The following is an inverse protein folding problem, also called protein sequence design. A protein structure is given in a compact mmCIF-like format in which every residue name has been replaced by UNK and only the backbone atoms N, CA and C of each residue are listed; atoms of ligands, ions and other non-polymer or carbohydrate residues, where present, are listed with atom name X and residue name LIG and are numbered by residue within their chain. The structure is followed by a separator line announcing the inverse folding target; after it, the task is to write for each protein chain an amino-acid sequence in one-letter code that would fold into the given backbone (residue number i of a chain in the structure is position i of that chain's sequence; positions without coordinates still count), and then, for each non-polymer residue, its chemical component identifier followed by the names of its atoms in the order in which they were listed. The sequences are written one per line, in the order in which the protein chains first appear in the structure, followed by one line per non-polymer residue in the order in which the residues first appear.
data_IF_438818445905
#
_entry.id   IF_438818445905
#
_cell.length_a   1.000
_cell.length_b   1.000
_cell.length_c   1.000
_cell.angle_alpha   90.00
_cell.angle_beta   90.00
_cell.angle_gamma   90.00
#
_symmetry.space_group_name_H-M   'P 1'
#
loop_
_entity.id
_entity.type
_entity.pdbx_description
1 polymer ?
#
# COMPACT_ATOMS: atom_id res chain seq x y z
N UNK A 1 8.61 3.52 -65.58
CA UNK A 1 8.49 2.02 -65.12
C UNK A 1 8.00 1.73 -63.77
N UNK A 2 6.56 2.13 -63.38
CA UNK A 2 5.51 0.88 -63.13
C UNK A 2 5.66 0.29 -62.29
N UNK A 3 5.36 0.24 -60.75
CA UNK A 3 4.44 -0.16 -59.63
C UNK A 3 5.40 -1.68 -59.56
N UNK A 4 5.89 -1.98 -58.12
CA UNK A 4 6.08 -3.48 -58.01
C UNK A 4 5.50 -3.16 -56.07
N UNK A 5 4.98 -3.27 -55.29
CA UNK A 5 3.96 -4.39 -54.24
C UNK A 5 4.52 -4.03 -53.29
N UNK A 6 3.75 -2.82 -52.22
CA UNK A 6 3.45 -3.85 -50.98
C UNK A 6 3.71 -5.00 -50.45
N UNK A 7 4.48 -4.84 -49.25
CA UNK A 7 5.10 -5.60 -48.24
C UNK A 7 4.68 -5.54 -47.00
N UNK A 8 3.77 -6.00 -46.46
CA UNK A 8 3.55 -6.30 -45.18
C UNK A 8 3.61 -4.83 -44.17
N UNK A 9 2.25 -5.01 -43.94
CA UNK A 9 1.91 -4.38 -42.85
C UNK A 9 1.75 -6.00 -41.82
N UNK A 10 2.74 -5.94 -41.15
CA UNK A 10 2.12 -6.32 -39.56
C UNK A 10 3.28 -6.54 -38.55
N UNK A 11 3.73 -5.34 -38.18
CA UNK A 11 4.55 -5.27 -36.86
C UNK A 11 3.49 -5.10 -35.81
N UNK A 12 3.02 -6.35 -35.03
CA UNK A 12 2.68 -6.74 -34.38
C UNK A 12 2.38 -6.12 -33.05
N UNK A 13 0.92 -5.93 -32.86
CA UNK A 13 0.21 -5.55 -31.73
C UNK A 13 0.84 -5.96 -30.39
N UNK A 14 1.74 -5.42 -29.68
CA UNK A 14 2.31 -6.04 -28.41
C UNK A 14 2.56 -4.50 -27.85
N UNK A 15 1.94 -3.26 -26.85
CA UNK A 15 1.61 -4.13 -25.90
C UNK A 15 0.41 -3.39 -25.50
N UNK A 16 -0.78 -3.75 -25.13
CA UNK A 16 -2.05 -3.77 -24.20
C UNK A 16 -2.16 -4.38 -23.05
N UNK A 17 -1.11 -4.60 -22.79
CA UNK A 17 -0.66 -5.03 -21.00
C UNK A 17 -1.23 -4.08 -20.09
N UNK A 18 -2.51 -3.33 -20.16
CA UNK A 18 -2.87 -2.93 -19.01
C UNK A 18 -2.52 -3.81 -18.02
N UNK A 19 -1.54 -3.35 -16.74
CA UNK A 19 -1.52 -4.54 -15.51
C UNK A 19 -2.69 -4.09 -15.26
N UNK A 20 -3.54 -4.66 -15.37
CA UNK A 20 -4.63 -4.38 -14.50
C UNK A 20 -4.72 -4.52 -12.81
N UNK A 21 -5.02 -3.63 -12.12
CA UNK A 21 -4.72 -3.94 -11.10
C UNK A 21 -5.48 -5.64 -10.32
N UNK A 22 -4.20 -6.58 -9.58
CA UNK A 22 -4.81 -7.57 -9.39
C UNK A 22 -5.73 -7.89 -7.91
N UNK A 23 -5.91 -6.62 -7.60
CA UNK A 23 -6.96 -6.76 -6.46
C UNK A 23 -8.37 -6.62 -7.01
N UNK A 24 -9.31 -7.23 -6.62
CA UNK A 24 -11.20 -6.97 -6.49
C UNK A 24 -11.45 -5.77 -6.15
N UNK A 25 -12.30 -5.05 -6.82
CA UNK A 25 -13.24 -4.01 -6.29
C UNK A 25 -14.00 -4.33 -5.62
N UNK A 26 -14.16 -4.00 -4.27
CA UNK A 26 -15.47 -4.86 -3.24
C UNK A 26 -16.23 -4.34 -3.95
N UNK A 27 -17.08 -5.37 -3.26
CA UNK A 27 -18.98 -4.55 -3.81
C UNK A 27 -19.85 -3.52 -2.65
N UNK A 28 -19.16 -3.61 -1.42
CA UNK A 28 -19.12 -2.81 -0.79
C UNK A 28 -18.06 -1.84 -0.23
N UNK A 29 -18.72 -0.61 -0.65
CA UNK A 29 -17.34 0.62 -0.44
C UNK A 29 -17.84 1.34 1.37
N UNK A 30 -18.19 1.03 1.64
CA UNK A 30 -18.25 1.31 3.40
C UNK A 30 -17.28 0.57 4.28
N UNK A 31 -15.91 1.14 4.78
CA UNK A 31 -15.52 0.60 5.92
C UNK A 31 -16.04 -0.34 6.58
N UNK A 32 -16.20 -1.23 7.00
CA UNK A 32 -16.63 -1.70 8.03
C UNK A 32 -16.30 -1.72 9.45
N UNK A 33 -16.81 -1.15 10.25
CA UNK A 33 -16.40 -0.95 12.27
C UNK A 33 -15.86 -2.44 12.26
N UNK A 34 -14.81 -2.70 12.71
CA UNK A 34 -14.24 -3.43 13.17
C UNK A 34 -14.62 -4.28 14.61
N UNK A 35 -14.37 -5.59 14.80
CA UNK A 35 -15.36 -6.03 15.91
C UNK A 35 -14.41 -5.41 17.20
N UNK A 36 -14.96 -5.44 18.22
CA UNK A 36 -14.33 -5.17 19.86
C UNK A 36 -13.15 -5.75 19.93
N UNK A 37 -12.97 -7.15 19.51
CA UNK A 37 -11.82 -8.19 19.49
C UNK A 37 -10.91 -7.72 18.46
N UNK A 38 -11.14 -7.40 17.99
CA UNK A 38 -9.68 -6.93 16.34
C UNK A 38 -9.67 -5.42 16.93
N UNK A 39 -8.56 -5.12 15.97
CA UNK A 39 -8.03 -3.52 15.02
C UNK A 39 -7.99 -3.50 14.07
N UNK A 40 -8.46 -2.25 13.46
CA UNK A 40 -8.45 -2.21 11.96
C UNK A 40 -6.95 -1.37 11.68
N UNK A 41 -6.41 -1.67 10.34
CA UNK A 41 -5.44 -0.78 9.54
C UNK A 41 -6.03 -0.39 8.17
N UNK A 42 -6.17 0.68 7.87
CA UNK A 42 -6.65 1.39 6.09
C UNK A 42 -5.46 2.30 5.56
N UNK A 43 -5.49 1.01 4.36
CA UNK A 43 -4.26 1.96 3.88
C UNK A 43 -4.63 2.43 2.74
N UNK A 44 -4.31 3.65 2.64
CA UNK A 44 -5.03 4.67 1.58
C UNK A 44 -3.59 5.32 0.37
N UNK A 45 -4.03 5.67 -0.48
CA UNK A 45 -3.04 6.03 -1.84
C UNK A 45 -4.08 6.27 -2.48
N UNK A 46 -3.68 7.82 -3.01
CA UNK A 46 -4.28 8.98 -3.75
C UNK A 46 -3.16 9.86 -3.78
N UNK A 47 -2.93 10.02 -4.96
CA UNK A 47 -1.32 10.58 -5.49
C UNK A 47 -1.58 10.63 -6.92
N UNK A 48 -1.00 12.41 -7.42
CA UNK A 48 -1.28 12.30 -8.95
C UNK A 48 0.53 11.78 -9.60
N UNK A 49 1.28 11.80 -8.30
CA UNK A 49 2.45 11.40 -9.20
C UNK A 49 2.77 10.03 -8.87
N UNK A 50 3.38 9.49 -9.87
CA UNK A 50 3.20 7.84 -9.81
C UNK A 50 2.32 6.68 -10.56
N UNK A 51 0.85 7.97 -11.04
CA UNK A 51 -0.39 7.10 -10.80
C UNK A 51 -0.58 5.51 -11.40
N UNK A 52 0.53 5.16 -11.99
CA UNK A 52 0.69 4.10 -12.99
C UNK A 52 1.52 2.87 -12.44
N UNK A 53 1.35 3.02 -10.83
CA UNK A 53 2.52 2.61 -10.46
C UNK A 53 1.93 1.67 -9.19
N UNK A 54 1.71 0.49 -8.67
CA UNK A 54 1.69 -0.10 -7.74
C UNK A 54 2.34 -0.25 -6.73
N UNK A 55 1.77 -0.67 -5.05
CA UNK A 55 3.21 -1.06 -4.06
C UNK A 55 2.17 -2.58 -4.06
N UNK A 56 3.03 -3.14 -3.21
CA UNK A 56 2.51 -4.16 -2.18
C UNK A 56 2.56 -3.96 -0.44
N UNK A 57 1.43 -4.34 -0.04
CA UNK A 57 1.29 -4.41 1.51
C UNK A 57 1.72 -5.55 2.11
N UNK A 58 2.45 -6.07 3.47
CA UNK A 58 2.57 -6.61 4.65
C UNK A 58 2.60 -6.21 5.96
N UNK A 59 1.61 -7.32 6.47
CA UNK A 59 2.12 -7.56 7.77
C UNK A 59 3.24 -7.98 7.92
N UNK A 60 4.12 -7.78 8.61
CA UNK A 60 5.78 -8.47 8.82
C UNK A 60 5.81 -8.72 10.62
N UNK A 61 5.20 -8.47 11.49
CA UNK A 61 4.79 -8.76 12.92
C UNK A 61 5.88 -9.77 13.29
N UNK A 62 5.35 -10.70 12.63
CA UNK A 62 6.05 -11.98 13.05
C UNK A 62 7.79 -12.84 12.16
N UNK A 63 8.30 -11.54 11.61
CA UNK A 63 9.29 -11.80 11.22
C UNK A 63 9.28 -12.22 9.70
N UNK A 64 8.03 -12.77 9.20
CA UNK A 64 7.83 -13.47 7.93
C UNK A 64 6.86 -12.03 6.97
N UNK A 65 6.84 -12.17 5.81
CA UNK A 65 5.31 -10.89 4.87
C UNK A 65 4.26 -11.90 5.06
N UNK A 66 3.36 -11.40 5.25
CA UNK A 66 1.85 -11.77 4.91
C UNK A 66 1.48 -11.10 4.56
N UNK A 67 0.84 -11.30 3.42
CA UNK A 67 0.59 -10.70 2.25
C UNK A 67 -1.01 -9.91 2.51
N UNK A 68 -0.98 -8.34 2.68
CA UNK A 68 -2.12 -7.47 2.94
C UNK A 68 -2.65 -7.38 1.53
N UNK A 69 -2.16 -6.78 0.61
CA UNK A 69 -2.51 -6.61 -1.09
C UNK A 69 -1.74 -5.47 -1.69
N UNK A 70 -2.21 -5.28 -2.70
CA UNK A 70 -1.58 -4.52 -3.73
C UNK A 70 -2.01 -3.06 -3.72
N UNK A 71 -2.00 -1.84 -3.42
CA UNK A 71 -2.45 -0.81 -2.94
C UNK A 71 -2.34 -0.38 -4.83
N UNK A 72 -2.96 0.06 -5.54
CA UNK A 72 -2.70 0.86 -6.48
C UNK A 72 -3.51 2.42 -6.41
N UNK A 73 -3.19 3.63 -7.25
CA UNK A 73 -3.63 4.59 -7.37
C UNK A 73 -5.23 5.13 -6.77
N UNK A 74 -6.07 5.59 -6.20
CA UNK A 74 -7.32 5.54 -6.41
C UNK A 74 -7.92 4.46 -5.73
N UNK A 75 -6.84 3.52 -4.43
CA UNK A 75 -7.30 2.26 -3.88
C UNK A 75 -7.15 2.33 -1.87
N UNK A 76 -8.22 1.96 -1.62
CA UNK A 76 -7.45 1.88 0.03
C UNK A 76 -8.23 0.36 0.21
N UNK A 77 -7.44 -0.62 1.21
CA UNK A 77 -7.81 -1.69 1.46
C UNK A 77 -7.57 -1.77 3.07
N UNK A 78 -8.77 -2.08 3.64
CA UNK A 78 -8.64 -2.41 5.11
C UNK A 78 -8.72 -3.66 5.23
N UNK A 79 -7.60 -3.99 6.92
CA UNK A 79 -7.14 -4.64 7.10
C UNK A 79 -7.35 -5.05 8.55
N UNK A 80 -8.29 -5.95 8.78
CA UNK A 80 -8.46 -6.27 10.14
C UNK A 80 -7.54 -7.37 10.74
N UNK A 81 -7.00 -7.03 11.67
CA UNK A 81 -5.77 -7.97 12.65
C UNK A 81 -5.99 -7.58 13.99
N UNK A 82 -5.56 -8.50 14.88
CA UNK A 82 -5.12 -8.57 16.31
C UNK A 82 -5.00 -7.26 16.89
N UNK A 83 -5.34 -6.76 17.97
CA UNK A 83 -4.67 -5.58 18.55
C UNK A 83 -3.52 -5.47 19.37
N UNK A 84 -2.63 -4.81 19.56
CA UNK A 84 -0.89 -5.13 20.25
C UNK A 84 -0.15 -4.56 19.09
N UNK A 85 1.11 -4.46 19.12
CA UNK A 85 2.08 -3.92 18.68
C UNK A 85 2.31 -4.72 17.14
N UNK A 86 2.55 -4.15 15.78
CA UNK A 86 2.30 -4.48 14.76
C UNK A 86 3.94 -3.52 14.14
N UNK A 87 4.65 -4.46 12.83
CA UNK A 87 5.07 -3.87 11.95
C UNK A 87 4.75 -3.98 10.16
N UNK A 88 4.26 -3.26 9.55
CA UNK A 88 3.62 -2.79 8.22
C UNK A 88 4.87 -2.55 7.39
N UNK A 89 4.84 -3.22 6.07
CA UNK A 89 5.79 -2.89 4.95
C UNK A 89 5.11 -2.96 3.71
N UNK A 90 5.65 -1.69 3.01
CA UNK A 90 5.89 -1.86 1.86
C UNK A 90 6.63 -1.85 0.56
N UNK A 91 6.24 -2.32 -0.37
CA UNK A 91 7.22 -2.97 -1.13
C UNK A 91 7.00 -2.78 -2.43
N UNK A 92 7.98 -1.64 -3.44
CA UNK A 92 7.94 -1.87 -5.07
C UNK A 92 9.35 -1.96 -5.08
N UNK A 93 10.43 -0.61 -5.41
CA UNK A 93 11.69 -0.44 -6.35
C UNK A 93 12.31 -1.22 -4.72
N UNK A 94 12.10 -0.98 -3.69
CA UNK A 94 12.24 -0.60 -2.24
C UNK A 94 11.38 -1.20 -1.45
N UNK A 95 11.73 -1.68 -0.17
CA UNK A 95 10.79 -1.94 1.28
C UNK A 95 11.08 -0.91 1.90
N UNK A 96 9.99 -0.07 2.18
CA UNK A 96 10.09 0.94 3.72
C UNK A 96 9.13 0.16 4.81
N UNK A 97 9.00 0.76 5.94
CA UNK A 97 8.35 0.23 6.89
C UNK A 97 7.54 1.31 7.75
N UNK A 98 6.59 0.48 8.59
CA UNK A 98 5.86 1.50 9.59
C UNK A 98 5.61 0.63 10.98
N UNK A 99 5.59 1.46 12.01
CA UNK A 99 5.65 0.79 13.43
C UNK A 99 4.27 1.02 13.52
N UNK A 100 3.50 -0.30 14.33
CA UNK A 100 1.79 0.79 15.07
C UNK A 100 1.97 -0.28 16.25
N UNK A 101 1.23 0.74 17.41
CA UNK A 101 0.63 -0.16 18.57
C UNK A 101 -0.93 0.64 18.42
N UNK A 102 -1.58 -0.33 18.56
CA UNK A 102 -3.34 -0.54 17.73
C UNK A 102 -3.88 -1.12 18.84
N UNK A 103 -5.10 -0.57 19.09
CA UNK A 103 -6.21 -0.63 20.32
C UNK A 103 -7.17 -1.53 19.38
N UNK A 104 -7.56 -2.63 20.51
CA UNK A 104 -9.40 -2.92 20.31
C UNK A 104 -10.15 -1.98 19.70
N UNK A 105 -11.14 -2.92 18.72
CA UNK A 105 -12.48 -1.64 18.48
C UNK A 105 -11.64 -0.27 18.06
N UNK A 106 -10.32 -0.32 17.04
CA UNK A 106 -10.22 0.67 16.15
C UNK A 106 -9.63 0.93 15.57
N UNK A 107 -9.91 2.05 14.36
CA UNK A 107 -9.68 1.90 13.05
C UNK A 107 -8.31 2.86 12.88
N UNK A 108 -7.40 2.82 12.51
CA UNK A 108 -6.41 3.13 12.27
C UNK A 108 -6.05 3.51 10.64
N UNK A 109 -4.96 4.80 10.59
CA UNK A 109 -5.10 5.29 8.94
C UNK A 109 -3.98 5.45 8.46
N UNK A 110 -3.13 4.80 7.31
CA UNK A 110 -2.05 4.89 7.11
C UNK A 110 -2.09 5.55 5.57
N UNK A 111 -1.58 6.56 4.92
CA UNK A 111 -1.11 7.09 3.62
C UNK A 111 -0.25 6.54 3.25
N UNK A 112 -0.45 5.88 1.85
CA UNK A 112 0.85 5.22 0.82
C UNK A 112 1.50 6.30 0.00
N UNK A 113 2.78 6.71 0.23
CA UNK A 113 2.66 8.20 -1.00
C UNK A 113 3.85 7.43 -1.81
N UNK A 114 4.54 7.39 -2.88
CA UNK A 114 5.16 7.43 -3.67
C UNK A 114 6.32 8.40 -3.56
N UNK A 115 7.49 8.41 -3.43
CA UNK A 115 8.97 8.95 -3.51
C UNK A 115 9.89 8.46 -4.78
N UNK A 116 10.38 9.21 -5.08
CA UNK A 116 11.71 9.32 -5.97
C UNK A 116 12.54 7.71 -5.70
N UNK A 117 12.46 7.10 -6.83
CA UNK A 117 13.69 5.82 -6.65
C UNK A 117 14.87 5.98 -7.99
N UNK A 118 15.32 5.14 -8.31
CA UNK A 118 16.63 4.95 -8.87
C UNK A 118 15.85 4.59 -10.67
N UNK A 119 15.28 3.73 -11.04
CA UNK A 119 14.59 2.97 -11.67
C UNK A 119 12.94 3.26 -11.75
N UNK A 120 12.44 2.99 -10.35
CA UNK A 120 10.93 3.15 -10.57
C UNK A 120 10.45 3.42 -9.09
N UNK A 121 9.22 4.03 -8.58
CA UNK A 121 9.13 4.43 -7.46
C UNK A 121 8.90 3.94 -6.55
N UNK A 122 9.63 4.61 -5.36
CA UNK A 122 9.85 3.65 -4.10
C UNK A 122 8.24 4.29 -3.54
N UNK A 123 7.94 3.77 -1.94
CA UNK A 123 6.72 3.83 -1.42
C UNK A 123 6.94 4.19 0.06
N UNK A 124 6.37 5.29 0.63
CA UNK A 124 6.23 5.22 2.24
C UNK A 124 4.86 4.92 2.60
N UNK A 125 5.16 4.27 3.58
CA UNK A 125 3.70 4.46 4.92
C UNK A 125 3.73 6.16 5.46
N UNK A 126 2.71 6.50 6.00
CA UNK A 126 2.59 7.54 7.03
C UNK A 126 1.57 7.36 7.83
N UNK A 127 1.54 7.22 9.05
CA UNK A 127 0.61 6.98 10.01
C UNK A 127 -0.58 9.00 9.48
N UNK A 128 -2.10 8.74 9.26
CA UNK A 128 -2.85 9.85 9.39
C UNK A 128 -2.87 10.20 11.23
N UNK A 129 -2.67 10.46 11.86
CA UNK A 129 -2.67 10.97 13.06
C UNK A 129 -4.04 11.43 13.45
N UNK A 130 -4.75 11.33 14.81
CA UNK A 130 -5.75 11.84 14.66
C UNK A 130 -5.88 12.99 15.64
N UNK A 131 -4.63 13.82 15.60
CA UNK A 131 -4.49 15.04 16.11
C UNK A 131 -4.08 15.82 15.26
N UNK A 132 -3.72 17.02 14.88
CA UNK A 132 -3.14 18.02 14.36
C UNK A 132 -1.52 17.98 14.82
N UNK A 133 -0.83 17.04 14.94
CA UNK A 133 0.31 17.12 15.36
C UNK A 133 1.36 16.69 14.32
N UNK A 134 0.81 15.85 13.52
CA UNK A 134 1.64 15.96 11.98
C UNK A 134 0.65 16.61 10.65
N UNK A 135 2.06 16.37 9.16
CA UNK A 135 1.59 16.46 8.27
C UNK A 135 0.63 15.86 8.03
N UNK A 136 0.27 14.21 7.89
CA UNK A 136 -1.04 13.53 7.78
C UNK A 136 -2.13 13.20 8.83
N UNK A 137 -3.37 14.29 9.01
CA UNK A 137 -3.98 13.81 10.01
C UNK A 137 -5.30 13.69 10.06
N UNK A 138 -6.79 13.70 10.70
CA UNK A 138 -7.63 13.65 10.31
C UNK A 138 -8.48 14.99 10.26
N UNK A 139 -8.04 16.04 10.84
CA UNK A 139 -8.58 17.11 10.89
C UNK A 139 -8.17 17.61 9.53
N UNK A 140 -7.44 16.83 8.31
CA UNK A 140 -7.53 17.30 6.80
C UNK A 140 -8.72 17.62 6.15
N UNK A 141 -9.27 18.25 5.36
CA UNK A 141 -10.21 18.62 4.24
C UNK A 141 -9.58 17.25 3.23
N UNK A 142 -8.55 17.01 3.31
CA UNK A 142 -8.52 16.14 2.12
C UNK A 142 -8.31 14.79 2.66
N UNK A 143 -8.58 14.74 3.96
CA UNK A 143 -8.27 13.07 4.40
C UNK A 143 -9.99 12.03 4.58
N UNK A 144 -11.12 13.71 4.38
CA UNK A 144 -12.50 12.92 3.90
C UNK A 144 -12.36 13.06 2.34
N UNK A 145 -11.39 13.74 1.20
CA UNK A 145 -11.21 13.20 0.11
C UNK A 145 -10.92 11.98 -0.33
N UNK A 146 -9.46 11.54 0.32
CA UNK A 146 -8.38 10.03 0.01
C UNK A 146 -10.08 9.17 0.22
N UNK A 147 -10.59 9.18 1.75
CA UNK A 147 -11.51 8.12 2.20
C UNK A 147 -12.47 8.11 0.68
N UNK A 148 -13.68 8.88 0.61
CA UNK A 148 -14.18 8.80 -0.61
C UNK A 148 -13.53 8.93 -1.85
N UNK A 149 -12.59 9.19 -2.25
CA UNK A 149 -12.05 9.11 -3.96
C UNK A 149 -11.16 7.73 -4.21
N UNK A 150 -11.34 7.21 -3.07
CA UNK A 150 -10.42 5.93 -3.07
C UNK A 150 -11.71 5.16 -3.05
N UNK A 151 -11.42 3.84 -4.00
CA UNK A 151 -12.67 2.25 -4.40
C UNK A 151 -11.48 1.49 -3.04
N UNK A 152 -12.44 1.14 -1.88
CA UNK A 152 -12.24 -0.07 -1.13
C UNK A 152 -12.01 -1.48 -2.23
N UNK A 153 -10.62 -2.08 -2.00
CA UNK A 153 -10.62 -3.13 -2.84
C UNK A 153 -9.90 -3.99 -1.73
N UNK A 154 -10.03 -5.42 -2.03
CA UNK A 154 -10.28 -6.71 -1.57
C UNK A 154 -9.26 -7.71 -2.64
N UNK A 155 -8.37 -8.88 -1.58
CA UNK A 155 -7.85 -9.79 -2.16
C UNK A 155 -8.66 -10.35 -3.46
N UNK A 156 -7.90 -10.72 -4.72
CA UNK A 156 -8.78 -11.52 -5.69
C UNK A 156 -7.48 -13.28 -5.70
N UNK A 157 -7.64 -13.79 -6.48
CA UNK A 157 -7.39 -15.01 -6.87
C UNK A 157 -6.00 -14.29 -7.57
N UNK A 158 -6.04 -13.44 -8.53
CA UNK A 158 -5.09 -12.98 -9.26
C UNK A 158 -4.06 -12.37 -8.39
N UNK A 159 -4.06 -11.36 -7.19
CA UNK A 159 -3.53 -10.98 -6.02
C UNK A 159 -2.50 -11.86 -5.45
N UNK A 160 -3.42 -13.30 -4.95
CA UNK A 160 -2.64 -13.97 -4.39
C UNK A 160 -1.63 -14.85 -5.24
N UNK A 161 -2.38 -14.61 -6.67
CA UNK A 161 -1.20 -15.63 -7.68
C UNK A 161 -0.34 -14.86 -7.34
N UNK A 162 -0.42 -13.79 -7.82
CA UNK A 162 1.06 -12.35 -7.77
C UNK A 162 1.83 -13.08 -6.57
N UNK A 163 1.39 -12.54 -5.77
CA UNK A 163 1.84 -12.52 -4.16
C UNK A 163 2.94 -14.09 -4.69
N UNK A 164 2.30 -15.27 -4.38
CA UNK A 164 2.84 -16.66 -4.68
C UNK A 164 4.21 -16.53 -5.59
N UNK A 165 4.30 -16.01 -6.80
CA UNK A 165 5.37 -15.53 -7.74
C UNK A 165 6.32 -14.74 -7.11
N UNK A 166 5.73 -14.13 -6.37
CA UNK A 166 6.95 -12.74 -5.60
C UNK A 166 7.53 -12.70 -4.46
N UNK A 167 6.87 -13.49 -3.64
CA UNK A 167 7.30 -13.89 -2.62
C UNK A 167 8.37 -13.88 -1.88
N UNK A 168 9.33 -14.56 -3.12
CA UNK A 168 10.76 -14.70 -3.25
C UNK A 168 11.98 -13.25 -2.96
N UNK A 169 11.06 -12.34 -4.38
CA UNK A 169 11.52 -11.18 -3.76
C UNK A 169 11.44 -10.61 -3.05
N UNK A 170 9.74 -10.24 -2.22
CA UNK A 170 9.21 -9.70 -1.25
C UNK A 170 9.98 -10.07 0.20
N UNK A 171 10.52 -10.96 0.33
CA UNK A 171 11.23 -11.70 1.23
C UNK A 171 12.84 -10.52 1.37
N UNK A 172 13.49 -11.00 0.24
CA UNK A 172 14.27 -10.88 -0.55
C UNK A 172 14.90 -9.01 0.35
N UNK A 173 13.51 -8.14 -0.46
CA UNK A 173 13.59 -6.94 -0.02
C UNK A 173 13.50 -6.32 1.21
N UNK A 174 12.66 -7.25 1.94
CA UNK A 174 12.56 -7.34 3.52
C UNK A 174 14.03 -7.56 4.21
N UNK A 175 14.70 -8.39 3.63
CA UNK A 175 15.80 -8.97 4.42
C UNK A 175 16.59 -7.34 4.22
N UNK A 176 17.14 -7.47 2.76
CA UNK A 176 17.88 -5.79 2.69
C UNK A 176 18.04 -4.71 3.06
N UNK A 177 16.17 -4.23 3.34
CA UNK A 177 15.81 -3.02 3.89
C UNK A 177 15.62 -3.12 5.68
N UNK A 178 15.67 -4.11 6.20
CA UNK A 178 14.96 -4.20 7.65
C UNK A 178 16.58 -3.43 8.38
N UNK A 179 17.82 -3.55 7.84
CA UNK A 179 18.62 -3.02 8.98
C UNK A 179 18.64 -1.30 8.05
N UNK A 180 18.70 -1.14 7.24
CA UNK A 180 18.10 -0.11 6.86
C UNK A 180 17.26 1.06 7.96
N UNK A 181 16.20 0.44 8.59
CA UNK A 181 15.15 0.71 8.69
C UNK A 181 15.68 1.14 10.72
N UNK A 182 16.33 0.02 10.65
CA UNK A 182 16.87 -0.20 12.16
C UNK A 182 17.63 0.91 12.82
N UNK A 183 18.03 1.44 11.49
CA UNK A 183 18.92 2.48 11.75
C UNK A 183 18.69 4.03 11.59
N UNK A 184 17.15 3.60 11.73
CA UNK A 184 16.50 5.84 11.38
C UNK A 184 16.79 5.80 13.32
N UNK A 185 16.69 7.07 13.03
CA UNK A 185 16.42 7.75 13.92
C UNK A 185 15.43 7.53 14.67
N UNK A 186 15.27 7.70 16.33
CA UNK A 186 14.13 7.49 17.28
C UNK A 186 12.92 8.54 16.82
N UNK A 187 13.54 10.02 15.95
CA UNK A 187 12.01 10.68 15.21
C UNK A 187 11.63 10.13 14.09
N UNK A 188 12.05 9.92 13.35
CA UNK A 188 12.14 9.25 11.53
C UNK A 188 11.36 7.81 11.89
N UNK A 189 11.20 7.03 12.92
CA UNK A 189 10.64 6.25 13.64
C UNK A 189 9.08 6.38 14.18
N UNK A 190 9.55 7.56 14.90
CA UNK A 190 8.28 8.16 15.39
C UNK A 190 7.26 8.56 14.38
N UNK A 191 7.93 9.43 13.71
CA UNK A 191 6.88 9.77 12.47
C UNK A 191 6.36 8.68 11.29
N UNK A 192 6.83 7.62 11.46
CA UNK A 192 6.12 6.01 11.25
C UNK A 192 5.69 5.52 12.26
N UNK A 193 5.32 5.71 13.07
CA UNK A 193 4.42 5.28 13.74
C UNK A 193 2.81 5.31 13.92
N UNK A 194 2.08 4.39 13.57
CA UNK A 194 0.64 4.42 14.08
C UNK A 194 0.70 4.16 15.94
N UNK A 195 0.28 5.37 16.82
CA UNK A 195 0.36 5.45 18.18
C UNK A 195 -1.45 4.99 18.67
N UNK A 196 -1.66 4.40 20.32
CA UNK A 196 -2.73 4.22 20.30
C UNK A 196 -3.61 5.15 20.28
N UNK A 197 -3.40 6.42 20.70
CA UNK A 197 -4.27 7.48 20.37
C UNK A 197 -4.63 7.79 18.78
N UNK A 198 -4.46 7.86 17.62
CA UNK A 198 -4.57 8.11 16.44
C UNK A 198 -5.62 6.98 16.03
N UNK A 199 -6.34 5.76 16.57
CA UNK A 199 -7.59 5.21 16.54
C UNK A 199 -8.24 6.10 16.49
N UNK A 200 -9.35 5.74 15.60
CA UNK A 200 -11.22 6.45 16.02
C UNK A 200 -11.85 5.27 16.01
#
# INVERSE_FOLDING_TARGET
MKHMRLLVILACTIFAGCASNPMLVSQQQTIKVVDSSLSQVVFLRSSFVGSAISASLYDVTNGEPEFIGIIANGTKIAYDTTPGPHTFMVVSEAADFLQAEILPGKTYYSLVTPRMGMWKARFSLWPIRNDSSSKFNTSMPEFKKWLDNTKLVENSDKSKAWYKKNANSVKSKQVEYWPVWKEKSAEDIEKRTLNPQDGI
#
